data_IF_317188511179
#
_entry.id   IF_317188511179
#
_cell.length_a   1.000
_cell.length_b   1.000
_cell.length_c   1.000
_cell.angle_alpha   90.00
_cell.angle_beta   90.00
_cell.angle_gamma   90.00
#
_symmetry.space_group_name_H-M   'P 1'
#
loop_
_entity.id
_entity.type
_entity.pdbx_description
1 polymer ?
#
# COMPACT_ATOMS: atom_id res chain seq x y z
N UNK A 1 42.04 -1.65 -6.34
CA UNK A 1 40.77 -1.45 -5.84
C UNK A 1 40.10 -0.15 -5.71
N UNK A 2 38.86 0.79 -6.20
CA UNK A 2 38.59 1.50 -5.51
C UNK A 2 38.37 2.24 -4.32
N UNK A 3 39.00 2.47 -3.52
CA UNK A 3 38.16 3.49 -2.23
C UNK A 3 36.91 3.47 -1.96
N UNK A 4 36.29 2.47 -1.53
CA UNK A 4 34.52 2.81 -1.00
C UNK A 4 34.51 4.22 -0.25
N UNK A 5 33.42 4.45 -0.97
CA UNK A 5 32.73 5.71 -0.36
C UNK A 5 32.46 6.07 1.41
N UNK A 6 32.40 4.77 1.86
CA UNK A 6 32.03 4.77 3.70
C UNK A 6 33.23 4.52 3.87
N UNK A 7 34.60 4.65 3.23
CA UNK A 7 36.04 4.69 3.80
C UNK A 7 36.80 5.49 3.13
N UNK A 8 36.09 7.04 2.97
CA UNK A 8 37.12 7.81 1.72
C UNK A 8 37.02 8.30 1.12
N UNK A 9 36.51 7.19 0.20
CA UNK A 9 36.23 7.01 -1.03
C UNK A 9 35.88 8.33 -1.75
N UNK A 10 35.58 8.34 -3.13
CA UNK A 10 34.50 9.18 -4.00
C UNK A 10 33.39 8.50 -4.02
N UNK A 11 32.44 9.78 -3.57
CA UNK A 11 30.72 9.25 -3.09
C UNK A 11 30.10 9.24 -4.62
N UNK A 12 29.60 8.35 -5.11
CA UNK A 12 28.93 8.09 -6.12
C UNK A 12 27.40 9.38 -6.21
N UNK A 13 27.08 9.40 -5.18
CA UNK A 13 26.28 10.82 -5.36
C UNK A 13 26.08 11.60 -4.36
N UNK A 14 26.67 13.00 -4.58
CA UNK A 14 27.00 14.33 -4.17
C UNK A 14 25.76 15.10 -3.37
N UNK A 15 24.88 15.20 -4.39
CA UNK A 15 23.45 15.74 -3.62
C UNK A 15 22.57 14.74 -3.18
N UNK A 16 21.45 15.40 -2.15
CA UNK A 16 20.38 14.35 -1.96
C UNK A 16 19.33 13.52 -2.22
N UNK A 17 18.44 12.84 -2.56
CA UNK A 17 17.26 12.76 -3.09
C UNK A 17 16.61 13.72 -3.00
N UNK A 18 15.91 14.15 -3.83
CA UNK A 18 14.76 15.26 -4.17
C UNK A 18 13.46 14.58 -3.23
N UNK A 19 12.69 15.93 -2.09
CA UNK A 19 11.92 15.38 -1.47
C UNK A 19 10.53 14.57 -2.26
N UNK A 20 10.09 13.69 -1.72
CA UNK A 20 8.99 12.68 -2.72
C UNK A 20 7.82 13.44 -1.78
N UNK A 21 6.96 14.51 -3.22
CA UNK A 21 6.15 15.18 -2.89
C UNK A 21 5.33 15.27 -4.25
N UNK A 22 3.92 14.09 -4.00
CA UNK A 22 3.20 13.85 -5.62
C UNK A 22 2.23 14.67 -5.41
N UNK A 23 1.67 15.42 -4.45
CA UNK A 23 0.51 16.32 -4.31
C UNK A 23 0.54 17.69 -5.32
N UNK A 24 -0.57 17.38 -5.95
CA UNK A 24 -0.54 18.25 -7.46
C UNK A 24 -1.99 18.58 -7.25
N UNK A 25 -2.91 19.42 -8.02
CA UNK A 25 -4.02 20.29 -8.12
C UNK A 25 -4.98 18.83 -7.90
N UNK A 26 -5.01 17.72 -8.70
CA UNK A 26 -6.08 16.73 -8.68
C UNK A 26 -5.69 15.90 -7.42
N UNK A 27 -4.95 15.89 -6.52
CA UNK A 27 -4.95 15.28 -5.26
C UNK A 27 -5.61 16.60 -4.69
N UNK A 28 -5.13 17.00 -4.61
CA UNK A 28 -6.15 18.52 -3.73
C UNK A 28 -7.91 18.24 -3.65
N UNK A 29 -7.89 18.33 -5.49
CA UNK A 29 -9.51 18.30 -5.37
C UNK A 29 -10.26 16.87 -5.19
N UNK A 30 -9.74 16.00 -5.79
CA UNK A 30 -10.02 14.83 -4.79
C UNK A 30 -10.13 14.54 -3.52
N UNK A 31 -9.40 15.34 -2.30
CA UNK A 31 -9.54 15.34 -1.08
C UNK A 31 -10.51 16.48 -0.79
N UNK A 32 -10.77 17.37 -1.48
CA UNK A 32 -11.96 18.59 -1.26
C UNK A 32 -13.08 17.39 -1.48
N UNK A 33 -13.11 17.31 -2.26
CA UNK A 33 -14.48 16.21 -2.90
C UNK A 33 -15.12 15.34 -1.59
N UNK A 34 -14.04 14.84 -1.17
CA UNK A 34 -14.23 13.56 -0.03
C UNK A 34 -15.11 14.85 1.41
N UNK A 35 -13.93 15.94 1.93
CA UNK A 35 -14.01 16.93 3.19
C UNK A 35 -15.25 17.59 3.06
N UNK A 36 -15.90 18.21 1.35
CA UNK A 36 -16.94 18.58 1.58
C UNK A 36 -18.22 17.90 1.35
N UNK A 37 -17.57 16.78 1.12
CA UNK A 37 -19.32 15.38 1.05
C UNK A 37 -19.97 15.66 2.97
N UNK A 38 -18.87 15.68 3.51
CA UNK A 38 -19.26 15.61 5.27
C UNK A 38 -19.15 14.00 5.79
N UNK A 39 -18.66 13.02 4.75
CA UNK A 39 -18.28 11.74 4.92
C UNK A 39 -17.25 10.78 4.75
N UNK A 40 -16.06 11.40 5.65
CA UNK A 40 -14.91 10.98 5.55
C UNK A 40 -14.01 9.31 5.48
N UNK A 41 -15.46 8.65 6.10
CA UNK A 41 -15.56 7.59 5.85
C UNK A 41 -16.94 6.41 5.95
N UNK A 42 -17.36 5.98 5.16
CA UNK A 42 -18.72 5.46 4.72
C UNK A 42 -18.30 3.85 5.72
N UNK A 43 -17.02 3.40 5.62
CA UNK A 43 -17.26 1.66 6.16
C UNK A 43 -18.37 1.86 7.04
N UNK A 44 -18.71 0.34 6.77
CA UNK A 44 -19.71 0.18 7.92
C UNK A 44 -18.90 -1.45 8.34
N UNK A 45 -18.38 -2.38 9.44
CA UNK A 45 -18.55 -3.38 9.49
C UNK A 45 -19.66 -4.22 10.27
N UNK A 46 -20.33 -4.39 9.13
CA UNK A 46 -21.49 -4.97 9.54
C UNK A 46 -22.30 -5.23 7.78
N UNK A 47 -23.63 -5.74 7.80
CA UNK A 47 -24.08 -6.50 6.77
C UNK A 47 -24.89 -5.44 6.44
N UNK A 48 -23.61 -4.36 6.06
CA UNK A 48 -24.58 -3.08 4.76
C UNK A 48 -23.89 -3.05 3.63
N UNK A 49 -24.27 -2.13 2.56
CA UNK A 49 -23.93 -1.50 1.35
C UNK A 49 -22.57 -0.90 1.46
N UNK A 50 -22.65 -0.56 3.00
CA UNK A 50 -21.44 0.65 3.12
C UNK A 50 -20.22 -0.36 3.42
N UNK A 51 -20.24 -1.69 3.63
CA UNK A 51 -19.62 -2.40 4.35
C UNK A 51 -18.43 -2.76 2.96
N UNK A 52 -18.47 -1.69 1.55
CA UNK A 52 -17.25 -1.69 0.99
C UNK A 52 -17.16 -0.34 0.93
N UNK A 53 -17.22 0.35 1.57
CA UNK A 53 -16.69 1.83 1.75
C UNK A 53 -17.59 2.60 1.29
N UNK A 54 -16.73 3.84 0.96
CA UNK A 54 -16.92 5.06 0.36
C UNK A 54 -17.18 5.00 -1.24
N UNK A 55 -17.56 5.99 -2.04
CA UNK A 55 -18.01 6.05 -3.37
C UNK A 55 -16.42 6.24 -4.10
N UNK A 56 -15.93 7.20 -3.80
CA UNK A 56 -14.01 7.06 -4.21
C UNK A 56 -13.33 5.77 -3.90
N UNK A 57 -13.44 5.25 -2.86
CA UNK A 57 -12.87 3.58 -2.60
C UNK A 57 -13.55 2.79 -3.57
N UNK A 58 -14.57 2.94 -4.03
CA UNK A 58 -15.21 1.47 -5.10
C UNK A 58 -15.10 2.31 -6.42
N UNK A 59 -14.55 3.12 -6.77
CA UNK A 59 -13.74 3.68 -7.96
C UNK A 59 -12.79 3.04 -7.59
N UNK A 60 -11.85 3.55 -6.71
CA UNK A 60 -10.33 3.56 -6.71
C UNK A 60 -10.24 1.99 -7.02
N UNK A 61 -10.85 1.46 -6.36
CA UNK A 61 -10.42 -0.39 -6.56
C UNK A 61 -11.12 -0.64 -7.98
N UNK A 62 -12.16 -0.38 -8.27
CA UNK A 62 -12.70 -0.58 -9.97
C UNK A 62 -11.15 -0.02 -10.89
N UNK A 63 -10.88 1.13 -10.64
CA UNK A 63 -9.65 1.66 -11.50
C UNK A 63 -8.55 0.86 -11.42
N UNK A 64 -8.47 0.42 -10.00
CA UNK A 64 -7.43 -0.79 -9.85
C UNK A 64 -7.08 -2.00 -10.75
N UNK A 65 -8.34 -2.40 -10.45
CA UNK A 65 -8.52 -3.86 -10.97
C UNK A 65 -8.77 -3.89 -12.49
N UNK A 66 -9.62 -3.12 -13.26
CA UNK A 66 -8.79 -2.48 -14.65
C UNK A 66 -7.50 -2.28 -15.27
N UNK A 67 -7.04 -1.49 -14.24
CA UNK A 67 -5.25 -1.33 -14.72
C UNK A 67 -4.19 -2.43 -14.67
N UNK A 68 -4.42 -2.84 -13.43
CA UNK A 68 -3.59 -4.55 -13.67
C UNK A 68 -3.98 -5.61 -14.06
N UNK A 69 -5.63 -5.42 -14.59
CA UNK A 69 -6.34 -6.88 -15.37
C UNK A 69 -6.58 -7.94 -14.48
N UNK A 70 -6.96 -7.60 -13.24
CA UNK A 70 -7.55 -8.21 -12.18
C UNK A 70 -9.02 -8.70 -11.65
N UNK A 71 -9.53 -9.18 -11.74
CA UNK A 71 -11.01 -9.52 -11.18
C UNK A 71 -11.53 -8.36 -10.03
N UNK A 72 -10.44 -8.56 -9.08
CA UNK A 72 -10.78 -7.67 -7.69
C UNK A 72 -9.35 -7.20 -7.49
N UNK A 73 -9.98 -5.92 -6.42
CA UNK A 73 -8.48 -5.32 -6.38
C UNK A 73 -9.70 -4.58 -4.80
N UNK A 74 -8.76 -4.56 -3.69
CA UNK A 74 -9.03 -4.22 -2.54
C UNK A 74 -8.14 -2.94 -2.17
N UNK A 75 -8.39 -2.04 -1.51
CA UNK A 75 -7.53 -1.14 -0.76
C UNK A 75 -7.62 -1.05 0.68
N UNK A 76 -6.59 -1.12 1.11
CA UNK A 76 -5.90 -0.74 2.52
C UNK A 76 -5.36 0.29 3.16
N UNK A 77 -5.20 0.47 4.46
CA UNK A 77 -4.43 1.36 4.41
C UNK A 77 -3.16 2.05 4.61
N UNK A 78 -1.84 0.34 3.93
CA UNK A 78 -0.92 0.32 3.52
C UNK A 78 -0.81 -0.75 3.02
N UNK A 79 0.22 -1.30 2.54
CA UNK A 79 0.87 -2.24 2.08
C UNK A 79 1.23 -3.63 3.00
N UNK A 80 1.40 -3.36 3.89
CA UNK A 80 1.88 -4.23 5.38
C UNK A 80 0.24 -5.09 5.19
N UNK A 81 -0.56 -4.30 5.84
CA UNK A 81 -2.50 -4.61 5.92
C UNK A 81 -2.47 -5.49 4.75
N UNK A 82 -2.40 -5.04 3.37
CA UNK A 82 -2.43 -5.72 2.06
C UNK A 82 -2.13 -6.92 2.42
N UNK A 83 -0.73 -6.98 2.47
CA UNK A 83 0.15 -8.42 2.55
C UNK A 83 -0.54 -9.31 3.67
N UNK A 84 -0.79 -8.87 5.15
CA UNK A 84 -1.80 -9.49 5.73
C UNK A 84 -3.13 -10.24 5.39
N UNK A 85 -3.52 -9.10 4.88
CA UNK A 85 -4.71 -9.55 4.11
C UNK A 85 -4.76 -10.61 2.73
N UNK A 86 -3.97 -10.61 2.47
CA UNK A 86 -3.08 -11.34 1.21
C UNK A 86 -3.22 -12.92 1.71
N UNK A 87 -2.21 -12.98 3.10
CA UNK A 87 -2.28 -13.95 3.42
C UNK A 87 -2.91 -14.70 4.14
N UNK A 88 -3.89 -13.93 4.55
CA UNK A 88 -5.03 -14.23 5.87
C UNK A 88 -6.19 -14.60 4.72
N UNK A 89 -6.13 -14.15 3.46
CA UNK A 89 -6.88 -14.70 2.31
C UNK A 89 -6.56 -15.94 1.35
N UNK A 90 -5.19 -16.08 1.46
CA UNK A 90 -5.02 -17.63 0.96
C UNK A 90 -4.78 -18.47 2.08
N UNK A 91 -5.66 -18.19 2.96
CA UNK A 91 -5.59 -19.55 3.96
C UNK A 91 -4.59 -20.21 5.06
N UNK A 92 -3.40 -18.94 5.03
CA UNK A 92 -1.90 -19.44 5.66
C UNK A 92 -2.75 -19.72 7.46
N UNK A 93 -2.32 -20.65 7.80
CA UNK A 93 -2.34 -20.96 9.55
C UNK A 93 -1.23 -21.45 9.96
N UNK A 94 -1.35 -21.62 11.69
CA UNK A 94 -0.57 -21.58 12.16
C UNK A 94 0.29 -22.94 12.17
N UNK A 95 1.35 -22.82 11.66
CA UNK A 95 2.10 -24.54 11.34
C UNK A 95 2.87 -23.71 10.05
N UNK A 96 1.99 -23.30 8.76
CA UNK A 96 2.38 -23.36 8.17
C UNK A 96 3.82 -22.65 7.47
N UNK A 97 4.45 -23.56 6.11
CA UNK A 97 5.87 -22.72 6.21
C UNK A 97 5.41 -21.80 4.83
N UNK A 98 6.08 -19.93 5.24
CA UNK A 98 6.07 -19.39 4.27
C UNK A 98 7.55 -18.95 3.49
N UNK A 99 7.69 -19.05 2.51
CA UNK A 99 9.07 -18.96 2.45
C UNK A 99 9.52 -17.40 1.40
N UNK A 100 10.18 -16.58 2.32
CA UNK A 100 10.67 -15.37 1.91
C UNK A 100 12.28 -15.14 1.19
N UNK A 101 12.51 -13.79 0.71
CA UNK A 101 13.50 -13.29 0.21
C UNK A 101 14.20 -12.97 1.13
N UNK A 102 15.33 -12.78 2.04
CA UNK A 102 16.51 -12.69 2.72
C UNK A 102 16.75 -11.00 2.29
N UNK A 103 16.32 -10.80 1.49
CA UNK A 103 16.63 -9.12 1.16
C UNK A 103 15.22 -8.93 0.60
N UNK A 104 14.59 -8.25 1.30
CA UNK A 104 13.51 -7.65 0.92
C UNK A 104 13.01 -6.37 2.18
N UNK A 105 11.95 -5.78 1.87
CA UNK A 105 10.76 -4.73 2.92
C UNK A 105 10.60 -6.41 4.50
N UNK A 106 10.89 -5.54 5.72
CA UNK A 106 10.78 -6.65 6.19
C UNK A 106 9.05 -7.09 6.87
N UNK A 107 8.03 -6.00 6.37
CA UNK A 107 6.91 -7.18 6.42
C UNK A 107 6.05 -7.99 5.51
N UNK A 108 7.47 -8.28 4.27
CA UNK A 108 7.23 -9.41 3.70
C UNK A 108 7.27 -10.33 4.63
N UNK A 109 8.41 -10.36 5.48
CA UNK A 109 8.61 -11.37 6.48
C UNK A 109 7.80 -11.80 7.56
N UNK A 110 7.16 -10.53 8.05
CA UNK A 110 5.91 -9.77 9.86
C UNK A 110 4.45 -11.09 8.81
N UNK A 111 4.83 -10.67 7.88
CA UNK A 111 2.67 -10.34 7.48
C UNK A 111 2.39 -12.24 7.55
N UNK A 112 3.50 -13.03 7.15
CA UNK A 112 2.62 -14.10 7.24
C UNK A 112 3.05 -14.44 8.97
N UNK A 113 3.04 -13.84 10.01
CA UNK A 113 3.23 -14.28 11.62
C UNK A 113 1.84 -13.78 11.87
N UNK A 114 0.53 -12.94 11.36
CA UNK A 114 -0.76 -12.71 11.79
C UNK A 114 -1.50 -14.03 11.58
#
# INVERSE_FOLDING_TARGET
MKKLAINGGTKFRTTPFPAYNTIGVEEEEAVLRVLRSGKLSTYLGAWHEDFYGGSEVRSFEKEWATFFGVKHAISVNSATSGLICAVGAAGIEAGDEVIVSPYTMSASAVAPLF
#
